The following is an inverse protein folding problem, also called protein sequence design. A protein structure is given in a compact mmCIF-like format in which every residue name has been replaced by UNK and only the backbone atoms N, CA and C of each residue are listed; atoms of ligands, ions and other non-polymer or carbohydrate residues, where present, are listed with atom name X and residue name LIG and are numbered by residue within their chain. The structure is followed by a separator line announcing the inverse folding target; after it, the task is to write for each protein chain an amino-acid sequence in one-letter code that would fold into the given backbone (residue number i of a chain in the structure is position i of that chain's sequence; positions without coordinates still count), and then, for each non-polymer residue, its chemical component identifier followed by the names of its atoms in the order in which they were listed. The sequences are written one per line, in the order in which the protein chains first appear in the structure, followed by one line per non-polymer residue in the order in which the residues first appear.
data_IF_065608017149
#
_entry.id   IF_065608017149
#
_cell.length_a   1.000
_cell.length_b   1.000
_cell.length_c   1.000
_cell.angle_alpha   90.00
_cell.angle_beta   90.00
_cell.angle_gamma   90.00
#
_symmetry.space_group_name_H-M   'P 1'
#
loop_
_entity.id
_entity.type
_entity.pdbx_description
1 polymer ?
#
# COMPACT_ATOMS: atom_id res chain seq x y z
N UNK A 1 27.75 -20.62 7.87
CA UNK A 1 27.08 -19.18 8.64
C UNK A 1 27.88 -18.77 9.34
N UNK A 2 28.07 -17.29 9.10
CA UNK A 2 28.89 -16.82 9.84
C UNK A 2 28.17 -16.66 11.49
N UNK A 3 29.01 -17.08 12.50
CA UNK A 3 28.77 -16.62 13.68
C UNK A 3 27.45 -15.41 14.39
N UNK A 4 27.34 -14.17 13.41
CA UNK A 4 27.31 -12.88 13.42
C UNK A 4 25.52 -13.25 13.08
N UNK A 5 25.17 -14.36 11.68
CA UNK A 5 24.05 -14.66 11.27
C UNK A 5 23.38 -15.44 12.04
N UNK A 6 23.94 -16.45 12.74
CA UNK A 6 23.50 -17.42 14.20
C UNK A 6 23.08 -16.80 15.37
N UNK A 7 23.92 -15.84 15.51
CA UNK A 7 23.12 -14.97 16.44
C UNK A 7 22.27 -13.95 16.15
N UNK A 8 21.92 -13.67 14.97
CA UNK A 8 20.91 -13.16 14.51
C UNK A 8 19.36 -13.94 14.23
N UNK A 9 19.70 -14.63 13.52
CA UNK A 9 19.46 -15.44 13.85
C UNK A 9 18.27 -16.05 15.18
N UNK A 10 18.80 -16.69 16.07
CA UNK A 10 18.34 -17.04 17.84
C UNK A 10 18.17 -15.81 18.03
N UNK A 11 18.32 -14.28 17.88
CA UNK A 11 18.01 -13.08 18.48
C UNK A 11 16.75 -12.93 17.65
N UNK A 12 16.46 -12.93 16.88
CA UNK A 12 15.34 -12.64 16.09
C UNK A 12 14.08 -13.90 16.36
N UNK A 13 14.55 -15.28 16.34
CA UNK A 13 13.37 -16.03 16.95
C UNK A 13 12.94 -16.28 18.06
N UNK A 14 14.20 -15.77 19.02
CA UNK A 14 14.10 -15.75 20.42
C UNK A 14 12.51 -14.30 20.85
N UNK A 15 12.81 -13.20 20.22
CA UNK A 15 11.82 -11.71 19.83
C UNK A 15 10.79 -12.35 19.37
N UNK A 16 10.66 -13.50 18.37
CA UNK A 16 9.37 -13.75 17.96
C UNK A 16 8.58 -14.87 18.88
N UNK A 17 9.45 -15.55 19.23
CA UNK A 17 9.03 -16.61 20.77
C UNK A 17 8.44 -15.13 21.29
N UNK A 18 8.85 -14.64 22.16
CA UNK A 18 8.69 -13.73 23.60
C UNK A 18 7.21 -12.78 22.91
N UNK A 19 7.31 -12.78 22.02
CA UNK A 19 6.10 -11.56 21.70
C UNK A 19 4.83 -13.12 21.62
N UNK A 20 5.49 -14.01 21.05
CA UNK A 20 4.33 -15.27 20.68
C UNK A 20 3.89 -14.86 22.14
N UNK A 21 4.98 -15.55 23.22
CA UNK A 21 4.09 -15.93 24.71
C UNK A 21 3.47 -14.72 25.35
N UNK A 22 3.92 -13.44 25.24
CA UNK A 22 3.56 -12.04 25.58
C UNK A 22 2.41 -11.83 25.09
N UNK A 23 1.80 -12.36 23.70
CA UNK A 23 0.45 -12.51 23.63
C UNK A 23 -0.43 -13.73 23.42
N UNK A 24 -0.07 -14.69 23.65
CA UNK A 24 -0.95 -15.95 23.83
C UNK A 24 -0.64 -15.49 25.40
N UNK A 25 -0.04 -15.69 26.38
CA UNK A 25 -0.60 -15.26 27.90
C UNK A 25 -1.42 -14.31 28.16
N UNK A 26 -2.76 -14.76 28.16
CA UNK A 26 -4.18 -13.80 28.24
C UNK A 26 -3.67 -12.84 29.43
N UNK A 27 -2.52 -13.08 30.30
CA UNK A 27 -2.55 -12.03 31.67
C UNK A 27 -1.39 -11.18 31.28
N UNK A 28 -0.98 -11.01 30.03
CA UNK A 28 -0.15 -9.67 29.89
C UNK A 28 -0.75 -9.03 29.00
N UNK A 29 -1.68 -8.95 28.09
CA UNK A 29 -2.29 -8.14 26.77
C UNK A 29 -3.96 -8.36 27.42
N UNK A 30 -4.25 -7.46 27.53
CA UNK A 30 -5.62 -6.84 27.59
C UNK A 30 -6.25 -7.46 26.24
N UNK A 31 -6.96 -8.70 26.38
CA UNK A 31 -7.71 -9.52 25.66
C UNK A 31 -8.80 -8.22 25.01
N UNK A 32 -9.10 -8.18 23.95
CA UNK A 32 -9.82 -7.58 23.11
C UNK A 32 -10.97 -7.64 24.13
N UNK A 33 -11.60 -6.81 25.14
CA UNK A 33 -12.61 -6.90 25.97
C UNK A 33 -13.96 -7.12 24.76
N UNK A 34 -14.46 -8.24 25.28
CA UNK A 34 -16.21 -8.57 24.85
C UNK A 34 -16.95 -8.26 24.79
N UNK A 35 -16.56 -6.82 25.46
CA UNK A 35 -17.80 -5.73 25.77
C UNK A 35 -17.30 -5.04 24.33
N UNK A 36 -17.75 -4.62 23.38
CA UNK A 36 -17.27 -3.80 22.05
C UNK A 36 -17.40 -2.23 22.48
N UNK A 37 -17.14 -1.32 22.56
CA UNK A 37 -17.18 0.11 22.75
C UNK A 37 -18.15 0.66 22.39
N UNK A 38 -19.46 1.35 22.35
CA UNK A 38 -20.17 2.14 21.68
C UNK A 38 -19.96 2.70 20.19
N UNK A 39 -18.24 2.93 19.91
CA UNK A 39 -17.92 3.38 19.46
C UNK A 39 -17.42 2.57 17.74
N UNK A 40 -17.08 1.10 18.63
CA UNK A 40 -17.12 -0.34 17.80
C UNK A 40 -18.35 -0.62 17.30
N UNK A 41 -19.25 -0.50 18.10
CA UNK A 41 -20.54 -0.68 17.60
C UNK A 41 -21.46 0.01 16.41
N UNK A 42 -20.85 1.06 16.84
CA UNK A 42 -21.52 2.49 15.52
C UNK A 42 -20.70 1.72 14.27
N UNK A 43 -19.05 1.94 14.36
CA UNK A 43 -19.10 0.98 12.93
C UNK A 43 -19.12 -0.51 12.17
N UNK A 44 -19.39 -0.96 13.08
CA UNK A 44 -20.34 -2.69 12.91
C UNK A 44 -21.81 -1.89 12.34
N UNK A 45 -22.54 -1.58 13.18
CA UNK A 45 -23.66 -1.02 12.41
C UNK A 45 -24.14 -0.26 11.34
N UNK A 46 -22.58 0.22 10.98
CA UNK A 46 -22.72 1.32 10.29
C UNK A 46 -21.91 1.48 8.75
N UNK A 47 -21.17 0.13 8.61
CA UNK A 47 -20.32 -0.14 7.56
C UNK A 47 -21.07 -0.83 6.18
N UNK A 48 -22.47 -1.59 6.83
CA UNK A 48 -23.34 -1.30 5.90
C UNK A 48 -24.81 -1.93 6.38
N UNK A 49 -25.67 -0.74 6.06
CA UNK A 49 -26.35 -0.77 6.81
C UNK A 49 -27.42 -0.16 5.84
N UNK A 50 -28.36 -0.81 4.81
CA UNK A 50 -29.13 0.31 3.88
C UNK A 50 -30.50 0.82 4.60
N UNK A 51 -30.87 0.59 5.31
CA UNK A 51 -31.80 1.17 6.05
C UNK A 51 -31.47 2.25 6.85
N UNK A 52 -30.33 3.21 7.23
CA UNK A 52 -29.55 3.66 7.63
C UNK A 52 -28.81 4.65 6.70
N UNK A 53 -29.68 5.12 5.41
CA UNK A 53 -28.59 5.26 3.70
C UNK A 53 -27.97 6.86 3.79
N UNK A 54 -28.15 7.30 5.17
CA UNK A 54 -27.18 8.75 5.58
C UNK A 54 -26.30 8.61 6.31
N UNK A 55 -25.91 7.15 6.93
CA UNK A 55 -25.33 6.93 7.89
C UNK A 55 -23.87 5.53 7.37
N UNK A 56 -24.67 5.03 6.48
CA UNK A 56 -23.74 3.68 6.31
C UNK A 56 -22.89 4.03 4.75
N UNK A 57 -21.73 3.10 5.03
CA UNK A 57 -20.28 3.54 4.26
C UNK A 57 -21.20 2.69 3.05
N UNK A 58 -21.67 1.60 3.17
CA UNK A 58 -22.22 0.25 1.97
C UNK A 58 -20.75 -0.48 1.73
N UNK A 59 -19.82 -0.75 2.93
CA UNK A 59 -19.03 -1.92 2.97
C UNK A 59 -19.08 -2.86 3.62
N UNK A 60 -19.00 -4.16 2.82
CA UNK A 60 -18.98 -5.24 3.95
C UNK A 60 -17.81 -5.76 4.74
N UNK A 61 -17.02 -5.31 4.35
CA UNK A 61 -15.71 -5.14 4.89
C UNK A 61 -15.67 -3.72 6.28
N UNK A 62 -16.08 -4.09 7.16
CA UNK A 62 -16.03 -2.72 8.43
C UNK A 62 -14.52 -1.71 8.92
N UNK A 63 -13.28 -3.09 8.27
CA UNK A 63 -12.11 -2.57 8.85
C UNK A 63 -11.67 -1.55 7.55
N UNK A 64 -12.13 -1.67 6.22
CA UNK A 64 -11.84 -1.33 4.97
C UNK A 64 -13.02 0.52 4.98
N UNK A 65 -14.42 0.31 5.52
CA UNK A 65 -15.17 1.41 6.01
C UNK A 65 -14.76 2.20 7.57
N UNK A 66 -13.73 1.53 8.16
CA UNK A 66 -12.99 2.60 9.11
C UNK A 66 -12.01 3.24 8.49
N UNK A 67 -11.09 2.46 7.88
CA UNK A 67 -9.64 3.15 7.34
C UNK A 67 -10.08 4.46 6.32
N UNK A 68 -11.20 4.17 5.50
CA UNK A 68 -11.54 5.10 4.07
C UNK A 68 -12.45 5.97 4.38
N UNK A 69 -13.63 5.26 4.67
CA UNK A 69 -14.47 6.49 4.98
C UNK A 69 -14.79 7.10 6.44
N UNK A 70 -14.68 6.48 7.42
CA UNK A 70 -14.38 7.06 8.97
C UNK A 70 -13.53 7.58 9.45
N UNK A 71 -12.35 7.26 8.88
CA UNK A 71 -10.79 7.64 8.97
C UNK A 71 -10.12 7.58 8.22
N UNK A 72 -10.55 8.39 6.85
CA UNK A 72 -9.60 8.01 5.21
C UNK A 72 -9.03 9.33 5.46
N UNK A 73 -8.44 10.25 6.53
CA UNK A 73 -7.75 11.26 6.90
C UNK A 73 -6.44 10.81 7.26
N UNK A 74 -6.66 9.72 8.32
CA UNK A 74 -5.01 9.13 8.85
C UNK A 74 -4.89 8.58 8.02
N UNK A 75 -5.54 7.34 7.28
CA UNK A 75 -5.01 6.68 5.84
C UNK A 75 -3.83 7.34 4.79
N UNK A 76 -4.68 8.62 4.29
CA UNK A 76 -4.03 9.43 3.80
C UNK A 76 -3.02 10.08 4.26
N UNK A 77 -2.54 10.65 5.24
CA UNK A 77 -1.25 10.85 6.12
C UNK A 77 -0.27 9.52 6.03
N UNK A 78 -1.15 8.51 6.31
CA UNK A 78 -0.02 7.47 6.68
C UNK A 78 0.66 7.63 4.93
N UNK A 79 -0.01 7.16 4.04
CA UNK A 79 0.13 7.32 3.00
C UNK A 79 1.37 7.99 2.14
N UNK A 80 0.77 9.57 2.94
CA UNK A 80 1.85 11.16 2.42
C UNK A 80 3.26 10.32 3.92
N UNK A 81 3.40 9.82 4.50
CA UNK A 81 4.35 9.73 5.20
C UNK A 81 5.15 8.20 4.90
N UNK A 82 4.50 7.32 4.07
CA UNK A 82 5.06 6.38 3.36
C UNK A 82 6.01 7.21 2.33
N UNK A 83 4.90 8.63 1.50
CA UNK A 83 6.25 9.46 0.71
C UNK A 83 7.37 9.97 1.32
N UNK A 84 7.26 10.65 2.00
CA UNK A 84 8.01 10.82 3.05
C UNK A 84 9.60 9.98 2.81
N UNK A 85 9.28 8.90 3.15
CA UNK A 85 10.25 7.94 3.58
C UNK A 85 11.16 7.32 2.24
N UNK A 86 10.32 7.43 1.28
CA UNK A 86 10.59 7.28 -0.08
C UNK A 86 11.78 8.49 -0.36
N UNK A 87 10.82 9.44 -0.44
CA UNK A 87 11.74 10.57 -0.43
C UNK A 87 13.54 11.16 0.33
N UNK A 88 13.17 11.11 1.20
CA UNK A 88 14.19 10.84 2.49
C UNK A 88 15.24 9.68 1.51
N UNK A 89 14.55 8.29 1.37
CA UNK A 89 15.64 7.54 0.80
C UNK A 89 16.49 7.81 -0.32
N UNK A 90 15.47 8.60 -1.28
CA UNK A 90 16.01 8.85 -2.52
C UNK A 90 16.76 10.22 -2.24
N UNK A 91 16.79 10.91 -1.24
CA UNK A 91 17.62 11.66 -1.09
C UNK A 91 18.78 11.62 -0.35
N UNK A 92 19.14 10.47 0.36
CA UNK A 92 20.37 10.00 1.15
C UNK A 92 20.78 9.53 -0.25
N UNK A 93 20.18 8.87 -1.28
CA UNK A 93 20.63 7.88 -2.27
C UNK A 93 20.60 9.18 -3.75
N UNK A 94 21.01 10.39 -3.35
CA UNK A 94 21.08 11.73 -4.43
C UNK A 94 22.42 11.01 -5.70
N UNK A 95 22.12 10.65 -6.74
CA UNK A 95 23.29 10.96 -7.80
C UNK A 95 23.50 9.19 -7.71
N UNK A 96 23.18 8.23 -7.17
CA UNK A 96 23.13 6.66 -7.55
C UNK A 96 22.44 6.18 -8.41
N UNK A 97 21.54 6.53 -9.20
CA UNK A 97 20.07 6.55 -9.89
C UNK A 97 20.06 5.55 -11.12
N UNK A 98 21.38 5.74 -11.76
CA UNK A 98 21.98 5.30 -12.94
C UNK A 98 22.52 4.25 -13.58
N UNK A 99 23.41 3.50 -11.89
CA UNK A 99 23.88 2.64 -12.24
C UNK A 99 23.40 0.88 -12.45
N UNK A 100 22.39 1.00 -13.65
CA UNK A 100 21.94 -0.01 -14.00
C UNK A 100 22.87 -0.76 -15.34
N UNK A 101 24.36 -1.18 -15.12
CA UNK A 101 25.13 -1.79 -16.74
C UNK A 101 25.78 -2.73 -15.85
N UNK A 102 25.62 -3.80 -14.73
CA UNK A 102 26.43 -4.70 -14.71
C UNK A 102 25.49 -6.19 -14.94
N UNK A 103 25.95 -6.84 -16.20
CA UNK A 103 25.78 -7.78 -16.98
C UNK A 103 26.21 -9.15 -15.52
N UNK A 104 24.77 -8.92 -14.72
CA UNK A 104 24.50 -9.85 -13.78
C UNK A 104 23.60 -10.96 -14.17
N UNK A 105 23.96 -12.64 -14.29
CA UNK A 105 23.32 -13.65 -14.27
C UNK A 105 22.18 -13.67 -13.79
N UNK A 106 20.75 -13.87 -14.21
CA UNK A 106 19.88 -14.55 -13.28
C UNK A 106 20.17 -16.02 -13.04
N UNK A 107 19.22 -16.58 -11.90
CA UNK A 107 19.33 -17.67 -11.67
C UNK A 107 19.25 -19.04 -12.87
N UNK A 108 19.13 -20.44 -12.61
CA UNK A 108 18.93 -21.29 -13.23
C UNK A 108 17.43 -20.83 -14.59
N UNK A 109 17.37 -21.31 -15.85
CA UNK A 109 16.54 -21.46 -16.59
C UNK A 109 14.72 -22.41 -15.99
N UNK A 110 15.28 -23.01 -15.64
CA UNK A 110 14.23 -23.54 -14.64
C UNK A 110 13.15 -22.91 -13.75
N UNK A 111 14.60 -22.36 -12.81
CA UNK A 111 13.71 -20.90 -12.09
C UNK A 111 13.09 -19.87 -12.84
N UNK A 112 13.59 -19.32 -13.86
CA UNK A 112 13.20 -18.24 -14.61
C UNK A 112 11.57 -19.02 -15.32
N UNK A 113 11.74 -20.24 -15.74
CA UNK A 113 10.57 -20.66 -16.16
C UNK A 113 9.36 -20.79 -15.40
N UNK A 114 9.79 -21.24 -14.50
CA UNK A 114 8.30 -21.31 -13.24
C UNK A 114 8.24 -19.67 -12.88
N UNK A 115 9.29 -18.54 -12.28
CA UNK A 115 9.17 -17.46 -12.54
C UNK A 115 8.27 -16.48 -12.87
N UNK A 116 8.21 -16.93 -14.21
CA UNK A 116 7.51 -16.39 -15.54
C UNK A 116 5.97 -16.31 -15.50
N UNK A 117 5.35 -17.73 -14.76
CA UNK A 117 3.84 -17.92 -14.49
C UNK A 117 4.05 -17.75 -13.22
N UNK A 118 4.57 -17.68 -12.39
CA UNK A 118 4.22 -17.19 -10.59
C UNK A 118 3.98 -15.53 -10.94
N UNK A 119 4.43 -14.46 -11.87
CA UNK A 119 4.51 -13.32 -11.65
C UNK A 119 3.16 -12.89 -11.84
N UNK A 120 2.09 -13.46 -12.65
CA UNK A 120 1.57 -12.77 -13.32
C UNK A 120 0.07 -13.55 -12.27
N UNK A 121 -0.05 -14.49 -11.70
CA UNK A 121 -0.74 -14.95 -10.20
C UNK A 121 -0.61 -14.06 -9.14
N UNK A 122 0.59 -13.40 -8.52
CA UNK A 122 0.92 -12.44 -7.68
C UNK A 122 0.12 -10.82 -8.23
N UNK A 123 0.31 -10.99 -9.38
CA UNK A 123 -0.46 -9.47 -10.07
C UNK A 123 -1.90 -10.28 -10.10
N UNK A 124 -2.59 -10.77 -10.22
CA UNK A 124 -4.29 -10.88 -9.99
C UNK A 124 -4.59 -11.13 -8.65
N UNK A 125 -4.03 -11.81 -7.97
CA UNK A 125 -4.00 -11.84 -6.78
C UNK A 125 -4.20 -10.53 -5.87
N UNK A 126 -2.69 -9.29 -5.87
CA UNK A 126 -2.93 -8.49 -5.56
C UNK A 126 -3.70 -7.50 -6.05
N UNK A 127 -4.45 -7.13 -7.65
CA UNK A 127 -5.11 -6.35 -8.00
C UNK A 127 -6.62 -7.30 -7.22
N UNK A 128 -7.17 -7.97 -7.21
CA UNK A 128 -8.33 -8.70 -6.63
C UNK A 128 -8.12 -8.52 -4.67
N UNK A 129 -7.31 -8.34 -4.40
CA UNK A 129 -7.10 -7.84 -2.96
C UNK A 129 -7.33 -6.08 -2.88
N UNK A 130 -7.01 -5.52 -3.63
CA UNK A 130 -7.08 -4.37 -3.69
C UNK A 130 -8.89 -4.00 -4.25
N UNK A 131 -8.99 -4.56 -5.40
CA UNK A 131 -10.59 -4.06 -5.75
C UNK A 131 -11.71 -5.08 -4.93
N UNK A 132 -11.35 -5.83 -4.62
CA UNK A 132 -12.90 -6.46 -3.68
C UNK A 132 -12.48 -6.02 -2.09
N UNK A 133 -11.81 -4.96 -1.63
CA UNK A 133 -11.25 -4.76 -0.40
C UNK A 133 -12.48 -4.33 0.31
N UNK A 134 -13.92 -3.84 -0.17
CA UNK A 134 -15.11 -3.22 0.57
C UNK A 134 -15.67 -4.46 0.86
N UNK A 135 -15.29 -5.87 0.31
CA UNK A 135 -16.02 -7.23 0.32
C UNK A 135 -15.56 -7.79 1.29
N UNK A 136 -14.14 -8.17 1.07
CA UNK A 136 -13.19 -9.06 1.93
C UNK A 136 -12.18 -8.74 2.46
N UNK A 137 -11.72 -9.46 3.41
CA UNK A 137 -10.04 -8.67 4.13
C UNK A 137 -9.35 -8.75 2.98
N UNK A 138 -8.61 -7.40 3.26
CA UNK A 138 -7.62 -6.64 1.81
C UNK A 138 -7.40 -5.14 1.88
N UNK A 139 -7.29 -4.93 1.32
CA UNK A 139 -7.61 -3.20 0.66
C UNK A 139 -6.28 -3.05 -0.23
N UNK A 140 -6.27 -1.94 -0.85
CA UNK A 140 -4.84 -1.06 -1.37
C UNK A 140 -3.38 -1.59 -0.95
N UNK A 141 -3.51 -1.25 0.18
CA UNK A 141 -1.93 -0.98 0.53
C UNK A 141 -1.68 -2.82 0.65
N UNK A 142 -2.12 -3.47 1.08
CA UNK A 142 -2.11 -5.28 1.18
C UNK A 142 -1.91 -5.26 -0.43
N UNK A 143 -2.68 -5.10 -1.15
CA UNK A 143 -2.83 -5.51 -3.08
C UNK A 143 -1.28 -5.13 -3.09
N UNK A 144 -0.52 -3.15 -2.62
CA UNK A 144 0.52 -2.92 -2.93
C UNK A 144 1.83 -3.58 -2.99
N UNK A 145 1.51 -4.20 -1.48
CA UNK A 145 2.72 -5.15 -1.03
C UNK A 145 2.63 -6.61 -1.74
N UNK A 146 2.02 -6.94 -1.72
CA UNK A 146 1.87 -8.10 -2.99
C UNK A 146 2.09 -8.10 -4.21
N UNK A 147 2.32 -6.90 -5.13
CA UNK A 147 2.56 -6.72 -6.49
C UNK A 147 4.17 -6.01 -6.02
N UNK A 148 4.39 -5.55 -4.81
CA UNK A 148 5.73 -5.76 -5.08
C UNK A 148 6.84 -6.51 -4.56
N UNK A 149 6.34 -7.48 -4.46
CA UNK A 149 6.65 -9.47 -4.13
C UNK A 149 7.25 -9.39 -5.50
N UNK A 150 6.37 -9.61 -6.49
CA UNK A 150 6.73 -10.14 -7.98
C UNK A 150 7.79 -9.10 -8.57
N UNK A 151 8.25 -7.99 -8.18
CA UNK A 151 9.47 -7.03 -8.17
C UNK A 151 10.43 -7.46 -7.27
N UNK A 152 10.31 -8.03 -6.59
CA UNK A 152 11.29 -8.69 -5.70
C UNK A 152 12.06 -9.79 -5.67
N UNK A 153 10.86 -10.80 -6.44
CA UNK A 153 11.24 -11.92 -7.15
C UNK A 153 11.91 -11.62 -8.28
N UNK A 154 11.52 -11.05 -9.63
CA UNK A 154 12.28 -10.64 -10.60
C UNK A 154 13.71 -10.17 -10.36
N UNK A 155 13.83 -9.17 -9.23
CA UNK A 155 15.52 -8.91 -9.25
C UNK A 155 15.72 -9.81 -8.81
N UNK A 156 15.47 -10.54 -7.73
CA UNK A 156 16.47 -12.19 -7.57
C UNK A 156 16.53 -13.10 -8.53
N UNK A 157 15.39 -13.48 -9.38
CA UNK A 157 15.37 -14.86 -10.52
C UNK A 157 16.51 -14.07 -11.48
N UNK A 158 15.64 -12.84 -12.15
CA UNK A 158 16.68 -12.45 -13.32
C UNK A 158 17.88 -11.59 -13.44
N UNK A 159 17.79 -10.70 -12.35
CA UNK A 159 18.57 -8.99 -11.85
C UNK A 159 18.09 -7.82 -11.89
N UNK A 160 18.34 -6.54 -11.32
CA UNK A 160 17.99 -5.61 -11.47
C UNK A 160 17.70 -4.65 -12.62
N UNK A 161 18.92 -5.51 -13.98
CA UNK A 161 19.46 -5.05 -14.90
C UNK A 161 18.08 -5.12 -15.52
N UNK A 162 17.09 -6.60 -15.71
CA UNK A 162 16.13 -6.72 -16.32
C UNK A 162 15.03 -6.45 -15.84
N UNK A 163 14.79 -6.10 -14.47
CA UNK A 163 13.52 -5.40 -13.82
C UNK A 163 13.51 -3.72 -14.73
N UNK A 164 14.46 -2.93 -14.69
CA UNK A 164 14.92 -1.96 -15.60
C UNK A 164 14.87 -1.70 -16.96
N UNK A 165 15.16 -2.91 -18.09
CA UNK A 165 14.91 -2.69 -18.94
C UNK A 165 13.09 -3.18 -19.73
N UNK A 166 12.58 -3.66 -18.40
CA UNK A 166 10.90 -3.78 -18.29
C UNK A 166 10.24 -2.66 -17.95
N UNK A 167 10.85 -1.24 -18.33
CA UNK A 167 10.68 -0.18 -18.00
C UNK A 167 9.83 0.55 -16.34
N UNK A 168 10.38 -0.64 -15.57
CA UNK A 168 10.53 -0.16 -14.02
C UNK A 168 11.56 0.65 -13.67
N UNK A 169 11.93 1.91 -14.08
CA UNK A 169 12.46 2.84 -13.21
C UNK A 169 12.08 3.48 -11.77
N UNK A 170 12.95 3.79 -11.28
CA UNK A 170 12.62 4.74 -9.81
C UNK A 170 12.04 6.07 -10.37
N UNK A 171 12.30 6.23 -11.51
CA UNK A 171 11.69 7.76 -11.95
C UNK A 171 10.24 7.50 -12.29
N UNK A 172 9.80 6.59 -13.31
CA UNK A 172 8.13 5.77 -13.39
C UNK A 172 7.77 5.54 -11.92
N UNK A 173 8.24 4.72 -11.00
CA UNK A 173 7.92 4.65 -9.92
C UNK A 173 6.98 5.19 -9.05
N UNK A 174 8.02 6.44 -9.10
CA UNK A 174 8.36 7.96 -8.07
C UNK A 174 7.24 8.97 -8.81
N UNK A 175 6.83 8.93 -10.78
CA UNK A 175 5.61 9.61 -10.93
C UNK A 175 4.42 8.93 -10.84
N UNK A 176 4.59 7.47 -11.01
CA UNK A 176 3.54 6.96 -10.58
C UNK A 176 2.75 6.93 -9.44
N UNK A 177 3.72 7.03 -8.24
CA UNK A 177 3.02 7.61 -7.03
C UNK A 177 2.72 8.66 -7.09
N UNK A 178 3.11 9.61 -6.90
CA UNK A 178 2.68 11.29 -7.17
C UNK A 178 1.63 11.11 -7.85
N UNK A 179 0.82 10.89 -8.80
CA UNK A 179 0.29 10.81 -9.70
C UNK A 179 -0.96 9.77 -8.91
N UNK A 180 -0.75 8.57 -8.66
CA UNK A 180 -1.65 8.45 -7.05
C UNK A 180 -2.41 8.99 -6.34
N UNK A 181 -1.14 9.68 -5.50
CA UNK A 181 -1.96 10.73 -4.24
C UNK A 181 -2.67 11.59 -5.24
N UNK A 182 -2.21 12.13 -6.07
CA UNK A 182 -2.67 13.22 -6.29
C UNK A 182 -4.61 12.54 -6.90
N UNK A 183 -4.42 11.64 -7.67
CA UNK A 183 -5.67 10.97 -7.93
C UNK A 183 -6.42 10.96 -6.86
N UNK A 184 -5.83 10.31 -5.69
CA UNK A 184 -6.66 9.93 -4.21
C UNK A 184 -7.35 11.11 -3.54
N UNK A 185 -6.03 12.50 -3.30
CA UNK A 185 -6.46 13.39 -3.28
C UNK A 185 -7.62 14.13 -4.18
N UNK A 186 -7.54 14.06 -5.15
CA UNK A 186 -9.29 14.76 -6.31
C UNK A 186 -10.38 13.90 -6.07
N UNK A 187 -9.98 12.59 -5.40
CA UNK A 187 -11.49 11.22 -4.81
C UNK A 187 -11.95 12.66 -3.58
N UNK A 188 -10.74 12.45 -2.43
CA UNK A 188 -11.07 13.36 -1.37
C UNK A 188 -11.69 14.69 -1.48
N UNK A 189 -11.63 15.09 -2.82
CA UNK A 189 -12.13 16.78 -2.63
C UNK A 189 -13.23 17.03 -3.46
N UNK A 190 -13.31 16.33 -4.55
CA UNK A 190 -14.73 15.78 -5.46
C UNK A 190 -15.72 16.26 -4.28
N UNK A 191 -16.16 15.75 -3.67
CA UNK A 191 -17.44 15.82 -3.66
C UNK A 191 -17.48 17.44 -2.89
N UNK A 192 -16.62 17.60 -1.72
CA UNK A 192 -16.85 19.24 -1.66
C UNK A 192 -16.56 20.20 -3.09
N UNK A 193 -16.01 20.14 -3.87
CA UNK A 193 -15.97 21.05 -4.93
C UNK A 193 -17.22 20.98 -5.59
N UNK A 194 -17.73 19.47 -5.81
CA UNK A 194 -19.18 19.67 -6.40
C UNK A 194 -20.48 20.04 -5.13
N UNK A 195 -20.39 20.41 -4.51
CA UNK A 195 -21.50 20.95 -3.23
C UNK A 195 -21.15 22.05 -3.23
N UNK A 196 -19.65 23.13 -2.80
CA UNK A 196 -19.43 24.05 -2.90
C UNK A 196 -19.95 25.03 -4.67
N UNK A 197 -20.08 24.42 -5.77
CA UNK A 197 -20.66 24.74 -7.03
C UNK A 197 -22.27 24.57 -6.93
N UNK A 198 -22.62 23.34 -6.35
CA UNK A 198 -24.43 23.49 -6.38
C UNK A 198 -24.85 24.02 -5.10
N UNK A 199 -24.03 24.85 -4.36
CA UNK A 199 -24.65 25.59 -3.23
C UNK A 199 -25.25 24.19 -2.08
N UNK A 200 -24.45 23.33 -2.22
CA UNK A 200 -24.98 22.35 -0.88
C UNK A 200 -23.66 22.01 -0.31
N UNK A 201 -23.98 21.33 1.37
CA UNK A 201 -23.23 21.21 2.29
C UNK A 201 -22.39 19.76 1.48
N UNK A 202 -21.02 19.98 1.53
CA UNK A 202 -19.76 19.00 1.46
C UNK A 202 -19.20 18.96 1.99
N UNK A 203 -18.03 17.68 2.31
CA UNK A 203 -17.45 17.27 3.23
C UNK A 203 -15.81 16.77 2.75
N UNK A 204 -14.74 17.15 2.87
CA UNK A 204 -13.63 16.37 2.16
C UNK A 204 -13.47 15.21 2.82
N UNK A 205 -13.12 14.38 1.99
CA UNK A 205 -13.72 13.35 2.60
C UNK A 205 -14.64 12.51 2.54
N UNK A 206 -15.69 13.08 2.21
CA UNK A 206 -17.64 12.34 1.92
C UNK A 206 -17.40 11.95 0.85
N UNK A 207 -17.67 10.43 1.50
CA UNK A 207 -17.74 9.25 0.42
C UNK A 207 -19.69 9.07 0.22
N UNK A 208 -20.12 8.83 0.84
CA UNK A 208 -21.81 8.82 0.76
C UNK A 208 -22.65 9.78 1.54
N UNK A 209 -24.21 9.88 0.95
CA UNK A 209 -24.70 11.19 1.21
C UNK A 209 -25.01 10.83 2.67
N UNK A 210 -25.15 12.65 3.80
CA UNK A 210 -25.50 12.53 4.95
C UNK A 210 -26.75 13.21 5.48
N UNK A 211 -26.89 13.99 6.23
CA UNK A 211 -28.02 14.35 6.42
C UNK A 211 -27.73 15.65 6.41
N UNK A 212 -27.41 16.32 6.21
CA UNK A 212 -26.85 17.75 5.43
C UNK A 212 -25.90 18.03 4.62
N UNK A 213 -25.89 17.02 3.82
CA UNK A 213 -24.95 16.90 2.90
C UNK A 213 -25.61 15.95 1.78
N UNK A 214 -26.47 15.93 0.99
CA UNK A 214 -27.34 15.54 0.06
C UNK A 214 -26.55 14.75 -1.02
N UNK A 215 -25.48 14.36 -1.31
CA UNK A 215 -24.65 15.12 -2.66
C UNK A 215 -23.64 13.24 -1.92
N UNK A 216 -23.34 11.99 -2.64
CA UNK A 216 -22.98 11.10 -2.55
C UNK A 216 -22.51 10.31 -3.44
N UNK A 217 -21.57 9.51 -3.38
CA UNK A 217 -20.72 8.61 -4.45
C UNK A 217 -21.61 7.66 -5.03
N UNK A 218 -21.80 6.32 -6.09
CA UNK A 218 -22.21 5.63 -6.51
C UNK A 218 -22.28 4.63 -5.52
N UNK A 219 -23.14 3.67 -4.80
CA UNK A 219 -23.21 3.00 -4.08
C UNK A 219 -23.35 1.50 -4.15
N UNK A 220 -23.57 1.29 -5.45
CA UNK A 220 -23.72 -0.19 -6.30
C UNK A 220 -23.05 -0.08 -8.00
N UNK A 221 -22.35 -0.90 -8.39
CA UNK A 221 -21.78 -0.99 -9.49
C UNK A 221 -21.95 -2.66 -9.89
N UNK A 222 -23.01 -3.21 -10.99
CA UNK A 222 -23.55 -4.50 -11.66
C UNK A 222 -23.99 -5.44 -10.09
N UNK A 223 -25.00 -4.51 -9.47
CA UNK A 223 -25.54 -4.76 -8.13
C UNK A 223 -24.64 -5.39 -7.29
N UNK A 224 -23.42 -5.12 -7.35
CA UNK A 224 -22.35 -5.55 -6.24
C UNK A 224 -21.84 -4.23 -5.53
N UNK A 225 -22.11 -4.33 -3.81
CA UNK A 225 -21.50 -3.01 -3.44
C UNK A 225 -20.46 -2.56 -3.71
N UNK A 226 -20.32 -1.17 -4.44
CA UNK A 226 -18.93 -0.50 -4.68
C UNK A 226 -18.89 0.52 -3.58
N UNK A 227 -19.23 0.91 -2.30
CA UNK A 227 -19.07 1.24 -1.40
C UNK A 227 -17.90 3.07 -1.85
N UNK A 228 -18.92 3.12 -2.64
CA UNK A 228 -18.47 4.61 -3.18
C UNK A 228 -17.16 4.75 -3.88
N UNK A 229 -16.43 5.60 -2.74
CA UNK A 229 -14.91 6.43 -3.02
C UNK A 229 -14.09 5.39 -2.78
N UNK A 230 -14.79 4.62 -1.52
CA UNK A 230 -14.13 3.09 -1.13
C UNK A 230 -13.14 2.74 -2.08
N UNK A 231 -13.82 2.27 -3.11
CA UNK A 231 -13.32 1.34 -4.32
C UNK A 231 -11.76 1.94 -5.02
N UNK A 232 -12.08 3.05 -5.23
CA UNK A 232 -11.06 4.14 -6.06
C UNK A 232 -10.03 4.27 -5.42
N UNK A 233 -10.46 4.59 -3.85
CA UNK A 233 -8.84 4.79 -2.68
C UNK A 233 -8.20 3.40 -2.75
N UNK A 234 -8.96 2.37 -2.19
CA UNK A 234 -8.27 0.94 -2.59
C UNK A 234 -7.42 0.88 -3.99
N UNK A 235 -7.58 0.99 -4.98
CA UNK A 235 -7.20 1.30 -6.39
C UNK A 235 -5.57 2.04 -6.62
N UNK A 236 -6.13 3.66 -5.82
CA UNK A 236 -4.98 4.33 -6.09
C UNK A 236 -4.12 3.78 -4.59
N UNK A 237 -4.45 3.75 -3.71
CA UNK A 237 -3.58 2.93 -2.86
C UNK A 237 -2.95 1.67 -3.52
N UNK A 238 -3.32 0.84 -3.44
CA UNK A 238 -2.80 -0.43 -4.41
C UNK A 238 -1.59 0.46 -5.21
N UNK A 239 -1.47 0.90 -6.37
CA UNK A 239 0.00 1.73 -7.09
C UNK A 239 0.38 2.71 -6.15
N UNK A 240 -0.16 3.68 -5.16
CA UNK A 240 1.02 4.11 -4.29
C UNK A 240 1.86 3.36 -3.21
N UNK A 241 1.53 2.46 -2.95
CA UNK A 241 1.97 0.80 -2.67
C UNK A 241 2.64 0.02 -2.95
N UNK A 242 2.39 0.06 -4.21
CA UNK A 242 3.49 -0.90 -5.35
C UNK A 242 4.48 -0.15 -5.37
N UNK A 243 4.44 1.28 -5.85
CA UNK A 243 5.34 1.97 -6.14
C UNK A 243 6.18 2.66 -5.10
N UNK A 244 6.12 2.37 -4.12
CA UNK A 244 6.93 2.94 -2.81
C UNK A 244 8.10 1.63 -2.47
N UNK A 245 7.03 0.89 -2.47
CA UNK A 245 7.94 -0.35 -2.16
C UNK A 245 8.87 -1.00 -2.82
N UNK A 246 8.35 -1.10 -4.20
CA UNK A 246 9.20 -1.48 -5.41
C UNK A 246 10.04 -0.33 -5.32
N UNK A 247 10.25 1.22 -4.92
CA UNK A 247 11.52 1.59 -5.01
C UNK A 247 12.20 1.44 -4.05
N UNK A 248 11.71 1.46 -3.32
CA UNK A 248 12.61 1.23 -1.60
C UNK A 248 13.53 -0.76 -2.64
N UNK A 249 12.55 -1.38 -2.94
CA UNK A 249 13.38 -2.47 -2.68
C UNK A 249 14.36 -2.52 -4.17
N UNK A 250 14.50 -1.73 -4.96
CA UNK A 250 15.05 -0.77 -6.23
C UNK A 250 16.13 -0.59 -5.37
N UNK A 251 16.21 0.53 -4.80
CA UNK A 251 17.38 0.81 -3.69
C UNK A 251 18.27 0.37 -3.37
N UNK A 252 17.38 -0.57 -2.05
CA UNK A 252 17.82 -1.53 -1.45
C UNK A 252 18.84 -2.73 -1.84
N UNK A 253 18.27 -2.69 -2.95
CA UNK A 253 18.70 -4.28 -4.18
C UNK A 253 20.20 -3.84 -4.68
N UNK A 254 20.81 -2.14 -4.57
CA UNK A 254 21.95 -2.09 -5.03
C UNK A 254 23.25 -2.21 -4.50
N UNK A 255 24.30 -2.69 -5.41
CA UNK A 255 25.13 -3.11 -4.93
C UNK A 255 26.18 -2.04 -4.36
N UNK A 256 26.82 -2.46 -3.28
CA UNK A 256 28.28 -1.48 -1.93
C UNK A 256 29.04 -0.68 -3.59
N UNK A 257 29.65 -1.87 -4.47
CA UNK A 257 30.39 -1.23 -5.74
C UNK A 257 29.58 -0.12 -6.37
N UNK A 258 28.37 -0.15 -6.51
CA UNK A 258 27.26 0.62 -7.61
C UNK A 258 27.04 1.48 -6.53
N UNK A 259 27.32 1.35 -5.06
CA UNK A 259 27.04 2.29 -3.72
C UNK A 259 28.34 3.12 -3.90
N UNK A 260 29.70 2.85 -3.85
CA UNK A 260 30.75 3.22 -3.92
C UNK A 260 31.00 4.49 -5.03
N UNK A 261 30.71 3.78 -6.19
CA UNK A 261 30.82 4.71 -7.83
C UNK A 261 30.02 5.53 -7.69
N UNK A 262 29.15 5.42 -7.05
CA UNK A 262 27.82 6.76 -6.74
C UNK A 262 28.63 7.66 -5.68
N UNK A 263 28.80 7.36 -4.98
CA UNK A 263 29.70 8.25 -4.12
C UNK A 263 30.52 9.23 -4.74
N UNK A 264 31.35 8.29 -5.16
CA UNK A 264 32.72 9.30 -6.07
C UNK A 264 31.81 10.19 -6.96
N UNK A 265 31.27 9.75 -7.77
CA UNK A 265 30.95 10.47 -8.92
C UNK A 265 29.82 11.58 -8.18
N UNK A 266 28.79 11.63 -7.08
CA UNK A 266 28.66 12.73 -6.16
C UNK A 266 29.22 13.58 -5.55
N UNK A 267 30.55 13.22 -5.05
CA UNK A 267 31.68 14.39 -4.60
C UNK A 267 31.79 15.06 -5.82
N UNK A 268 32.08 14.64 -7.15
CA UNK A 268 32.58 15.11 -8.38
C UNK A 268 31.63 16.37 -8.51
N UNK A 269 30.60 16.58 -8.33
CA UNK A 269 29.54 17.60 -8.55
C UNK A 269 29.45 18.54 -7.38
N UNK A 270 29.73 18.80 -6.34
CA UNK A 270 30.07 19.45 -5.51
C UNK A 270 31.39 20.75 -5.63
#
# INVERSE_FOLDING_TARGET
MRKKDVVIAISLSLLVLAMSIIIGAEQFTPIASAVIRGLGESYLMYSYNPWHANMTVFSLNVVTAIIWDYRGLDTFYETCVLLASVVALLAVLRGYGEVARLGAQGLSDVVKAATKLVIPLIAVYSVATALHGQLTPGGGFQGGAIASVAIALAIAVYSLDSVYRKGLSVSRLVVLRVLGLACMLCIAVALALVGALLGVKAYVFQNMAKEDSPIGMPKTLLDTPMAGAVLLYNTFELVIAFSGLSTALIMLSLREEELRKAIEVGEAYE
#
